data_IF_364569737663
#
_entry.id   IF_364569737663
#
_cell.length_a   1.000
_cell.length_b   1.000
_cell.length_c   1.000
_cell.angle_alpha   90.00
_cell.angle_beta   90.00
_cell.angle_gamma   90.00
#
_symmetry.space_group_name_H-M   'P 1'
#
loop_
_entity.id
_entity.type
_entity.pdbx_description
1 polymer ?
#
# COMPACT_ATOMS: atom_id res chain seq x y z
N UNK A 1 -41.80 22.06 -10.72
CA UNK A 1 -40.67 21.93 -11.47
C UNK A 1 -40.50 20.72 -11.66
N UNK A 2 -40.48 19.79 -12.44
CA UNK A 2 -40.51 18.00 -12.35
C UNK A 2 -38.72 17.86 -12.99
N UNK A 3 -38.12 18.19 -11.92
CA UNK A 3 -36.76 17.83 -12.34
C UNK A 3 -36.81 15.91 -12.63
N UNK A 4 -36.64 15.80 -13.90
CA UNK A 4 -36.62 14.39 -14.74
C UNK A 4 -34.99 14.00 -14.18
N UNK A 5 -35.09 12.35 -13.08
CA UNK A 5 -34.25 12.31 -12.78
C UNK A 5 -33.54 11.56 -13.62
N UNK A 6 -32.68 11.62 -14.27
CA UNK A 6 -31.77 11.33 -15.25
C UNK A 6 -30.21 10.43 -14.73
N UNK A 7 -30.24 9.24 -15.11
CA UNK A 7 -28.74 8.75 -14.94
C UNK A 7 -27.87 9.29 -15.34
N UNK A 8 -27.11 9.64 -14.45
CA UNK A 8 -25.76 10.28 -15.30
C UNK A 8 -24.89 9.24 -15.79
N UNK A 9 -23.97 9.88 -16.75
CA UNK A 9 -23.28 9.56 -17.65
C UNK A 9 -22.23 8.79 -16.55
N UNK A 10 -21.56 7.90 -17.56
CA UNK A 10 -20.70 7.08 -17.05
C UNK A 10 -18.85 7.83 -16.85
N UNK A 11 -19.05 8.88 -17.75
CA UNK A 11 -17.71 10.02 -17.67
C UNK A 11 -18.13 10.60 -16.50
N UNK A 12 -18.99 11.45 -16.25
CA UNK A 12 -18.94 11.94 -15.23
C UNK A 12 -19.00 10.90 -13.27
N UNK A 13 -19.49 9.81 -13.47
CA UNK A 13 -19.20 8.82 -12.75
C UNK A 13 -17.91 9.00 -11.92
N UNK A 14 -17.17 8.34 -13.43
CA UNK A 14 -15.93 8.02 -13.36
C UNK A 14 -15.53 9.24 -12.83
N UNK A 15 -15.11 10.11 -13.15
CA UNK A 15 -14.42 11.74 -12.83
C UNK A 15 -14.94 12.24 -11.54
N UNK A 16 -16.13 11.56 -10.86
CA UNK A 16 -16.24 11.92 -9.34
C UNK A 16 -15.53 11.10 -8.59
N UNK A 17 -15.56 9.72 -8.98
CA UNK A 17 -15.08 8.69 -8.50
C UNK A 17 -13.22 9.00 -8.06
N UNK A 18 -12.63 9.43 -9.33
CA UNK A 18 -11.29 9.60 -9.31
C UNK A 18 -10.94 10.59 -8.67
N UNK A 19 -12.14 11.78 -8.61
CA UNK A 19 -11.75 12.78 -7.80
C UNK A 19 -11.63 12.20 -6.52
N UNK A 20 -12.58 11.18 -5.89
CA UNK A 20 -12.75 10.96 -4.20
C UNK A 20 -11.93 10.06 -4.13
N UNK A 21 -11.18 9.26 -4.84
CA UNK A 21 -9.88 8.79 -4.79
C UNK A 21 -8.45 9.93 -4.41
N UNK A 22 -8.67 10.61 -4.94
CA UNK A 22 -7.20 11.39 -5.21
C UNK A 22 -7.59 12.19 -3.78
N UNK A 23 -8.46 12.58 -3.49
CA UNK A 23 -8.86 13.22 -1.76
C UNK A 23 -8.91 11.83 -0.77
N UNK A 24 -8.68 10.78 -0.85
CA UNK A 24 -8.31 9.58 0.38
C UNK A 24 -7.26 9.80 0.25
N UNK A 25 -6.05 9.93 -1.19
CA UNK A 25 -4.73 9.11 -1.14
C UNK A 25 -4.18 10.63 0.06
N UNK A 26 -4.43 11.68 -0.85
CA UNK A 26 -3.87 13.13 -0.07
C UNK A 26 -4.27 13.11 1.25
N UNK A 27 -5.39 12.55 2.08
CA UNK A 27 -5.71 13.19 3.46
C UNK A 27 -4.86 11.72 4.31
N UNK A 28 -4.95 10.09 3.34
CA UNK A 28 -4.53 9.18 3.82
C UNK A 28 -2.72 9.37 4.22
N UNK A 29 -2.36 10.20 3.34
CA UNK A 29 -0.81 10.25 3.44
C UNK A 29 -0.38 11.10 4.78
N UNK A 30 -1.37 12.21 4.70
CA UNK A 30 -1.91 12.86 5.90
C UNK A 30 -1.57 12.55 7.04
N UNK A 31 -2.66 11.70 7.35
CA UNK A 31 -3.05 10.97 8.59
C UNK A 31 -1.66 9.90 9.04
N UNK A 32 -1.23 9.38 8.18
CA UNK A 32 -0.02 8.67 8.31
C UNK A 32 1.25 9.56 8.23
N UNK A 33 1.25 10.57 8.07
CA UNK A 33 2.75 11.71 8.55
C UNK A 33 2.30 11.66 9.99
N UNK A 34 1.09 12.23 10.35
CA UNK A 34 0.61 12.45 11.93
C UNK A 34 1.02 10.90 12.63
N UNK A 35 0.45 9.94 12.54
CA UNK A 35 0.80 8.46 12.95
C UNK A 35 2.31 8.28 12.93
N UNK A 36 3.57 8.52 12.00
CA UNK A 36 4.70 8.34 11.76
C UNK A 36 5.13 8.96 13.18
N UNK A 37 4.75 10.40 13.63
CA UNK A 37 5.23 11.19 14.53
C UNK A 37 4.85 11.46 15.88
N UNK A 38 3.52 10.25 15.86
CA UNK A 38 3.18 9.79 17.37
C UNK A 38 3.83 8.67 17.73
N UNK A 39 4.23 7.37 16.68
CA UNK A 39 4.91 6.10 17.05
C UNK A 39 6.36 6.08 16.59
N UNK A 40 7.09 7.61 17.02
CA UNK A 40 8.73 7.63 16.43
C UNK A 40 9.38 7.29 15.76
N UNK A 41 8.49 6.46 14.26
CA UNK A 41 9.00 5.56 12.98
C UNK A 41 10.03 6.37 12.66
N UNK A 42 10.61 7.31 12.50
CA UNK A 42 11.55 7.74 11.69
C UNK A 42 12.70 7.02 12.53
N UNK A 43 13.27 7.62 14.29
CA UNK A 43 13.43 6.70 15.30
C UNK A 43 13.79 4.81 15.28
N UNK A 44 12.84 4.19 14.97
CA UNK A 44 13.11 3.05 14.58
C UNK A 44 13.53 2.59 13.21
N UNK A 45 13.08 3.57 12.57
CA UNK A 45 13.55 2.84 11.57
C UNK A 45 14.69 3.10 10.56
N UNK A 46 15.80 4.33 11.52
CA UNK A 46 17.09 4.52 11.50
C UNK A 46 18.01 3.59 12.29
N UNK A 47 17.29 3.08 13.83
CA UNK A 47 17.95 1.90 14.22
C UNK A 47 17.83 0.86 13.18
N UNK A 48 17.10 0.50 12.90
CA UNK A 48 17.32 -0.49 11.81
C UNK A 48 18.03 -0.84 10.71
N UNK A 49 18.20 0.62 10.33
CA UNK A 49 18.92 1.22 8.95
C UNK A 49 20.16 0.89 9.48
N UNK A 50 20.55 1.53 11.01
CA UNK A 50 22.08 1.19 11.59
C UNK A 50 22.46 0.30 11.61
N UNK A 51 22.02 -1.04 12.26
CA UNK A 51 22.23 -2.25 12.24
C UNK A 51 22.63 -3.36 10.77
N UNK A 52 21.55 -2.60 9.43
CA UNK A 52 22.03 -3.09 8.67
C UNK A 52 22.96 -2.62 8.11
N UNK A 53 23.38 -1.26 8.05
CA UNK A 53 24.81 -0.54 7.62
C UNK A 53 25.89 -1.13 7.94
N UNK A 54 25.81 -1.34 9.42
CA UNK A 54 27.17 -1.89 10.18
C UNK A 54 27.56 -3.34 10.15
N UNK A 55 26.20 -4.00 9.65
CA UNK A 55 26.78 -5.54 9.25
C UNK A 55 27.37 -5.70 7.60
N UNK A 56 26.61 -4.80 7.11
CA UNK A 56 26.80 -4.60 5.52
C UNK A 56 28.61 -4.46 5.42
N UNK A 57 28.77 -3.21 6.32
CA UNK A 57 30.39 -2.14 6.05
C UNK A 57 31.41 -3.70 7.10
N UNK A 58 30.81 -4.08 8.09
CA UNK A 58 31.67 -5.38 8.23
C UNK A 58 31.58 -6.47 7.11
N UNK A 59 30.60 -7.13 7.01
CA UNK A 59 31.03 -7.93 5.84
C UNK A 59 31.98 -7.66 4.79
N UNK A 60 31.62 -6.22 4.07
CA UNK A 60 32.63 -5.84 2.90
C UNK A 60 33.77 -5.49 3.32
N UNK A 61 34.21 -5.27 4.82
CA UNK A 61 35.84 -5.58 5.21
C UNK A 61 36.00 -6.98 5.29
N UNK A 62 35.94 -7.77 5.78
CA UNK A 62 36.33 -8.99 5.97
C UNK A 62 36.30 -9.55 4.67
N UNK A 63 35.88 -9.50 3.83
CA UNK A 63 35.44 -10.57 2.24
C UNK A 63 37.04 -9.47 1.76
N UNK A 64 36.78 -8.25 1.84
CA UNK A 64 37.93 -7.56 1.50
C UNK A 64 39.72 -7.82 2.00
N UNK A 65 39.83 -7.97 3.12
CA UNK A 65 40.55 -8.29 3.85
C UNK A 65 41.25 -9.85 3.78
N UNK A 66 40.09 -10.44 3.82
CA UNK A 66 40.58 -12.16 3.72
C UNK A 66 40.90 -13.00 2.28
N UNK A 67 39.72 -11.94 1.52
CA UNK A 67 40.15 -12.21 -0.33
C UNK A 67 40.31 -11.84 -1.14
N UNK A 68 40.45 -10.30 -0.42
CA UNK A 68 40.98 -9.38 -1.37
C UNK A 68 40.07 -8.79 -2.33
N UNK A 69 38.64 -9.32 -2.21
CA UNK A 69 37.26 -8.72 -2.99
C UNK A 69 36.29 -7.49 -2.14
N UNK A 70 36.63 -6.65 -2.88
CA UNK A 70 36.00 -5.53 -3.05
C UNK A 70 34.08 -5.65 -3.32
N UNK A 71 33.44 -6.46 -2.57
CA UNK A 71 31.91 -6.38 -2.73
C UNK A 71 31.44 -4.88 -2.29
N UNK A 72 31.54 -3.66 -2.19
CA UNK A 72 31.01 -2.66 -1.99
C UNK A 72 31.68 -1.76 -3.55
N UNK A 73 31.93 -2.44 -4.75
CA UNK A 73 31.94 -1.52 -6.08
C UNK A 73 30.41 -1.34 -6.29
N UNK A 74 30.46 -0.42 -7.85
CA UNK A 74 29.27 -0.03 -8.29
C UNK A 74 28.44 -1.34 -9.46
N UNK A 75 28.01 -0.90 -9.71
CA UNK A 75 27.17 -1.78 -10.94
C UNK A 75 28.09 -1.75 -11.89
N UNK A 76 28.52 0.02 -12.35
CA UNK A 76 29.15 -0.11 -13.57
C UNK A 76 30.77 -0.81 -14.10
N UNK A 77 31.35 -0.75 -12.27
CA UNK A 77 32.38 -1.27 -12.06
C UNK A 77 32.32 -2.66 -12.11
N UNK A 78 30.91 -3.59 -11.34
CA UNK A 78 31.16 -5.35 -11.64
C UNK A 78 30.97 -5.27 -13.52
N UNK A 79 30.21 -4.43 -14.28
CA UNK A 79 30.33 -5.28 -15.66
C UNK A 79 31.75 -4.89 -16.13
N UNK A 80 32.67 -4.12 -16.17
CA UNK A 80 33.83 -4.10 -16.61
C UNK A 80 34.95 -5.63 -16.16
N UNK A 81 34.46 -6.31 -14.93
CA UNK A 81 35.00 -7.65 -14.34
C UNK A 81 35.39 -8.16 -15.85
N UNK A 82 35.86 -9.27 -15.19
CA UNK A 82 36.44 -10.34 -16.38
C UNK A 82 35.39 -11.55 -16.13
N UNK A 83 34.96 -12.27 -16.94
CA UNK A 83 33.62 -13.52 -16.67
C UNK A 83 34.14 -14.20 -15.50
N UNK A 84 35.54 -14.39 -15.43
CA UNK A 84 36.40 -15.09 -13.97
C UNK A 84 35.26 -14.73 -12.99
N UNK A 85 36.06 -13.45 -13.27
CA UNK A 85 36.19 -12.24 -11.45
C UNK A 85 34.90 -12.29 -11.52
N UNK A 86 33.73 -12.17 -12.37
CA UNK A 86 32.52 -11.79 -12.30
C UNK A 86 31.83 -13.36 -11.24
N UNK A 87 32.05 -14.64 -11.69
CA UNK A 87 32.26 -15.82 -10.84
C UNK A 87 32.23 -15.54 -9.37
N UNK A 88 33.65 -15.65 -9.48
CA UNK A 88 34.05 -15.35 -7.78
C UNK A 88 33.70 -14.04 -7.35
N UNK A 89 33.18 -13.41 -7.88
CA UNK A 89 32.11 -12.13 -7.47
C UNK A 89 30.59 -12.54 -6.60
N UNK A 90 30.49 -13.24 -7.61
CA UNK A 90 28.83 -13.82 -7.33
C UNK A 90 28.88 -15.05 -6.39
N UNK A 91 29.91 -15.86 -6.17
CA UNK A 91 30.29 -16.90 -5.03
C UNK A 91 30.22 -16.16 -3.67
N UNK A 92 31.19 -15.50 -3.83
CA UNK A 92 31.61 -14.98 -2.60
C UNK A 92 30.39 -13.54 -1.86
N UNK A 93 29.68 -12.80 -2.87
CA UNK A 93 28.47 -11.87 -2.84
C UNK A 93 27.45 -13.01 -2.30
N UNK A 94 27.34 -14.14 -2.60
CA UNK A 94 26.44 -15.71 -2.10
C UNK A 94 26.48 -15.63 -0.35
N UNK A 95 28.07 -15.78 0.13
CA UNK A 95 28.09 -16.29 1.05
C UNK A 95 28.38 -14.70 1.94
N UNK A 96 29.22 -13.69 1.58
CA UNK A 96 28.68 -12.82 2.11
C UNK A 96 27.44 -12.34 2.55
N UNK A 97 26.37 -12.17 1.88
CA UNK A 97 24.99 -12.20 2.02
C UNK A 97 24.40 -13.26 3.00
N UNK A 98 25.12 -14.09 3.08
CA UNK A 98 24.82 -15.41 4.36
C UNK A 98 25.18 -14.83 5.80
N UNK A 99 26.59 -14.58 5.47
CA UNK A 99 27.72 -14.22 7.06
C UNK A 99 26.58 -12.87 7.98
N UNK A 100 25.92 -11.74 6.76
CA UNK A 100 25.48 -10.68 7.02
C UNK A 100 24.14 -10.98 7.41
N UNK A 101 23.38 -11.77 6.73
CA UNK A 101 22.20 -12.53 7.90
C UNK A 101 22.34 -13.33 8.90
N UNK A 102 23.43 -13.80 9.65
CA UNK A 102 23.74 -14.36 10.91
C UNK A 102 24.32 -13.05 11.51
N UNK A 103 24.86 -12.03 11.28
CA UNK A 103 25.46 -11.19 12.33
C UNK A 103 24.25 -10.44 12.59
N UNK A 104 23.13 -10.17 11.53
CA UNK A 104 21.48 -9.55 11.79
C UNK A 104 21.01 -10.45 12.85
N UNK A 105 20.74 -11.49 12.25
CA UNK A 105 19.94 -12.49 13.43
C UNK A 105 20.81 -12.50 14.52
N UNK A 106 22.01 -12.45 14.76
CA UNK A 106 22.40 -12.41 16.34
C UNK A 106 22.19 -11.13 16.89
N UNK A 107 21.94 -9.78 16.12
CA UNK A 107 21.34 -8.51 16.92
C UNK A 107 20.00 -8.85 17.34
N UNK A 108 19.81 -8.76 18.89
CA UNK A 108 18.75 -8.59 19.20
C UNK A 108 18.04 -7.07 19.06
N UNK A 109 18.23 -6.16 18.68
CA UNK A 109 18.45 -4.81 18.37
C UNK A 109 18.04 -4.89 17.02
N UNK A 110 18.38 -5.62 16.07
CA UNK A 110 17.32 -5.77 14.38
C UNK A 110 16.40 -6.74 14.82
N UNK A 111 16.78 -7.89 15.17
CA UNK A 111 15.47 -8.19 15.72
C UNK A 111 14.16 -7.57 16.02
N UNK A 112 14.05 -6.63 17.10
CA UNK A 112 13.23 -6.03 17.60
C UNK A 112 12.56 -5.02 16.79
N UNK A 113 13.18 -4.30 16.00
CA UNK A 113 13.80 -2.88 15.39
C UNK A 113 12.74 -3.60 13.83
N UNK A 114 13.50 -4.75 13.42
CA UNK A 114 12.33 -5.07 12.39
C UNK A 114 11.09 -5.69 12.29
N UNK A 115 10.92 -6.31 13.27
CA UNK A 115 9.43 -6.40 13.63
C UNK A 115 8.53 -4.87 14.12
N UNK A 116 8.90 -4.47 14.75
CA UNK A 116 8.57 -2.84 14.52
C UNK A 116 8.11 -2.00 13.43
N UNK A 117 9.29 -1.75 12.70
CA UNK A 117 9.10 -1.00 11.81
C UNK A 117 8.01 -1.77 10.65
N UNK A 118 7.90 -3.11 10.47
CA UNK A 118 7.20 -3.84 10.08
C UNK A 118 5.80 -3.37 10.44
N UNK A 119 5.21 -3.46 11.46
CA UNK A 119 4.26 -3.72 12.19
C UNK A 119 3.89 -2.27 12.19
N UNK A 120 4.56 -1.36 12.60
CA UNK A 120 3.69 0.49 12.76
C UNK A 120 4.01 0.37 11.02
N UNK A 121 4.50 -0.08 10.04
CA UNK A 121 4.16 0.46 8.53
C UNK A 121 2.88 -0.27 8.37
N UNK A 122 2.39 -1.19 8.61
CA UNK A 122 1.18 -1.47 8.08
C UNK A 122 0.23 -1.24 9.43
N UNK A 123 0.40 -0.63 10.54
CA UNK A 123 -0.57 -0.17 11.30
C UNK A 123 -0.78 1.12 10.71
N UNK A 124 0.47 1.84 10.49
CA UNK A 124 -0.11 3.97 9.86
C UNK A 124 -0.77 3.44 8.64
N UNK A 125 -0.54 2.43 7.89
CA UNK A 125 -1.07 2.54 6.45
C UNK A 125 -2.47 2.37 6.63
N UNK A 126 -2.98 0.98 7.36
CA UNK A 126 -4.26 0.70 7.61
C UNK A 126 -5.03 1.85 8.44
N UNK A 127 -4.60 2.42 9.59
CA UNK A 127 -5.50 3.25 10.43
C UNK A 127 -5.62 4.58 9.08
N UNK A 128 -4.25 4.70 8.87
CA UNK A 128 -4.43 6.10 8.04
C UNK A 128 -5.65 6.26 7.05
N UNK A 129 -5.02 5.43 5.68
CA UNK A 129 -6.33 5.03 4.82
C UNK A 129 -7.68 4.62 5.62
N UNK A 130 -7.98 4.30 6.91
CA UNK A 130 -9.43 3.82 7.49
C UNK A 130 -9.78 5.13 7.54
N UNK A 131 -9.08 5.92 8.15
CA UNK A 131 -9.28 7.50 8.79
C UNK A 131 -9.60 8.67 7.96
N UNK A 132 -8.96 8.24 6.37
CA UNK A 132 -9.09 9.24 5.42
C UNK A 132 -10.84 8.87 4.90
N UNK A 133 -10.73 7.76 4.53
CA UNK A 133 -11.93 6.63 3.88
C UNK A 133 -13.36 7.21 4.94
N UNK A 134 -13.11 7.33 6.50
CA UNK A 134 -13.84 7.40 7.77
C UNK A 134 -15.05 9.02 7.06
N UNK A 135 -13.53 9.85 7.30
CA UNK A 135 -13.86 10.89 7.18
C UNK A 135 -14.65 11.58 5.77
N UNK A 136 -13.95 11.01 4.14
CA UNK A 136 -14.55 11.50 3.00
C UNK A 136 -15.73 10.84 2.49
N UNK A 137 -15.84 9.62 3.22
CA UNK A 137 -16.61 8.32 2.46
C UNK A 137 -17.93 8.25 3.51
N UNK A 138 -17.89 8.62 4.72
CA UNK A 138 -18.86 8.84 5.67
C UNK A 138 -19.34 9.84 6.26
N UNK A 139 -17.94 10.88 7.01
CA UNK A 139 -18.64 12.03 7.61
C UNK A 139 -19.26 12.90 6.73
N UNK A 140 -18.29 13.41 5.73
CA UNK A 140 -18.34 13.94 4.57
C UNK A 140 -20.16 13.92 4.11
N UNK A 141 -20.71 12.65 3.79
CA UNK A 141 -21.75 12.36 3.32
C UNK A 141 -23.01 12.86 4.20
N UNK A 142 -22.89 12.37 5.70
CA UNK A 142 -23.68 12.60 6.38
C UNK A 142 -23.62 13.94 6.20
N UNK A 143 -22.63 14.59 6.78
CA UNK A 143 -22.65 16.31 6.87
C UNK A 143 -23.64 16.75 5.88
N UNK A 144 -23.02 16.25 4.27
CA UNK A 144 -24.24 16.84 3.43
C UNK A 144 -25.63 16.11 3.67
N UNK A 145 -26.03 15.28 4.56
CA UNK A 145 -27.33 14.50 4.62
C UNK A 145 -27.93 14.39 3.19
N UNK A 146 -27.41 14.14 2.22
CA UNK A 146 -27.74 13.98 0.76
C UNK A 146 -26.73 12.55 1.23
N UNK A 147 -25.88 12.16 0.83
CA UNK A 147 -25.26 10.87 1.02
C UNK A 147 -23.94 11.04 0.20
N UNK A 148 -23.49 12.38 -0.27
CA UNK A 148 -23.07 12.57 -1.74
C UNK A 148 -21.46 13.09 -1.06
N UNK A 149 -20.81 12.01 -1.77
CA UNK A 149 -19.00 12.22 -1.40
C UNK A 149 -18.47 13.39 -2.41
N UNK A 150 -17.58 14.44 -1.60
CA UNK A 150 -17.12 15.45 -2.50
C UNK A 150 -17.00 15.68 -3.95
N UNK A 151 -16.51 14.35 -4.34
CA UNK A 151 -17.13 14.23 -5.88
C UNK A 151 -17.86 14.18 -6.44
N UNK A 152 -18.88 13.44 -6.16
CA UNK A 152 -20.14 13.20 -6.53
C UNK A 152 -20.98 14.52 -6.54
N UNK A 153 -20.86 15.54 -5.30
CA UNK A 153 -21.10 17.05 -5.09
C UNK A 153 -20.63 17.86 -6.11
N UNK A 154 -19.65 17.83 -6.53
CA UNK A 154 -18.52 18.77 -7.88
C UNK A 154 -19.29 18.61 -9.22
N UNK A 155 -19.67 17.47 -9.36
CA UNK A 155 -20.26 16.81 -10.74
C UNK A 155 -21.79 16.91 -10.64
N UNK A 156 -22.28 17.24 -9.75
CA UNK A 156 -23.72 17.49 -9.70
C UNK A 156 -24.33 15.88 -9.90
N UNK A 157 -23.77 14.91 -9.41
CA UNK A 157 -24.73 13.62 -8.96
C UNK A 157 -25.56 13.29 -7.71
N UNK A 158 -26.65 13.48 -7.68
CA UNK A 158 -27.38 13.04 -6.65
C UNK A 158 -27.08 11.06 -6.67
N UNK A 159 -27.09 10.73 -5.18
CA UNK A 159 -27.24 9.89 -4.57
C UNK A 159 -28.39 9.08 -4.01
N UNK A 160 -29.40 7.79 -4.72
CA UNK A 160 -30.27 7.56 -4.29
C UNK A 160 -30.69 5.85 -4.19
N UNK A 161 -31.20 5.16 -3.25
CA UNK A 161 -31.78 3.90 -3.50
C UNK A 161 -31.98 3.59 -4.91
N UNK A 162 -31.83 2.23 -5.40
CA UNK A 162 -32.89 1.99 -6.45
C UNK A 162 -34.39 2.42 -6.55
N UNK A 163 -35.25 2.42 -5.50
CA UNK A 163 -36.51 2.50 -5.26
C UNK A 163 -36.65 4.18 -4.90
N UNK A 164 -35.73 5.04 -5.48
CA UNK A 164 -35.82 6.24 -5.09
C UNK A 164 -35.67 7.42 -4.06
N UNK A 165 -35.47 6.46 -2.79
CA UNK A 165 -35.14 6.91 -1.67
C UNK A 165 -34.01 7.15 -1.47
N UNK A 166 -33.87 8.10 -0.09
CA UNK A 166 -32.93 8.86 0.21
C UNK A 166 -31.84 7.93 1.12
N UNK A 167 -30.38 7.54 0.76
CA UNK A 167 -29.33 6.62 0.92
C UNK A 167 -29.99 6.42 3.02
N UNK A 168 -29.63 5.50 3.49
CA UNK A 168 -29.69 6.03 5.24
C UNK A 168 -28.31 5.64 5.56
N UNK A 169 -27.86 6.56 6.35
CA UNK A 169 -26.39 6.98 6.74
C UNK A 169 -25.96 5.14 7.57
N UNK A 170 -26.64 4.65 8.12
CA UNK A 170 -25.86 2.91 8.59
C UNK A 170 -25.56 2.46 6.74
N UNK A 171 -26.31 2.19 5.78
CA UNK A 171 -26.41 1.75 4.86
C UNK A 171 -24.99 2.71 3.89
N UNK A 172 -25.16 3.57 4.47
CA UNK A 172 -23.71 4.33 3.60
C UNK A 172 -22.22 3.27 4.37
N UNK A 173 -22.25 3.85 5.98
CA UNK A 173 -20.94 3.46 6.65
C UNK A 173 -20.50 1.50 5.88
N UNK A 174 -21.68 0.67 5.84
CA UNK A 174 -21.77 -0.76 5.96
C UNK A 174 -20.36 -0.53 3.95
N UNK A 175 -21.40 0.29 3.53
CA UNK A 175 -20.65 0.41 2.23
C UNK A 175 -19.51 0.60 2.29
N UNK A 176 -19.35 1.82 2.78
CA UNK A 176 -18.23 2.77 3.11
C UNK A 176 -16.64 1.62 3.80
N UNK A 177 -17.18 1.51 4.57
CA UNK A 177 -16.22 0.75 5.63
C UNK A 177 -16.16 -0.74 5.24
N UNK A 178 -17.38 -1.64 4.86
CA UNK A 178 -17.02 -2.88 4.77
C UNK A 178 -16.64 -3.55 3.16
N UNK A 179 -17.26 -2.64 2.29
CA UNK A 179 -17.34 -2.54 0.66
C UNK A 179 -16.15 -2.02 0.47
N UNK A 180 -16.07 -0.38 0.81
CA UNK A 180 -14.91 -0.20 -0.08
C UNK A 180 -13.40 0.00 0.71
N UNK A 181 -13.47 0.50 2.53
CA UNK A 181 -12.43 0.10 2.67
C UNK A 181 -11.87 -1.65 3.18
N UNK A 182 -12.58 -2.35 3.43
CA UNK A 182 -11.78 -3.46 3.56
C UNK A 182 -11.65 -4.73 2.44
N UNK A 183 -12.69 -4.64 1.92
CA UNK A 183 -12.48 -5.71 0.49
C UNK A 183 -11.95 -4.96 -0.97
N UNK A 184 -11.90 -3.44 -1.11
CA UNK A 184 -11.53 -3.22 -2.17
C UNK A 184 -10.09 -2.21 -1.91
N UNK A 185 -9.74 -1.82 -1.00
CA UNK A 185 -8.78 -1.01 -0.80
C UNK A 185 -7.09 -1.03 -0.07
N UNK A 186 -8.08 -2.01 1.38
CA UNK A 186 -6.91 -2.73 2.01
C UNK A 186 -6.51 -4.16 2.16
N UNK A 187 -7.22 -4.96 1.37
CA UNK A 187 -6.38 -6.27 0.84
C UNK A 187 -5.75 -5.96 -0.55
N UNK A 188 -5.79 -4.83 -1.43
CA UNK A 188 -4.70 -4.95 -2.57
C UNK A 188 -3.58 -4.30 -1.44
N UNK A 189 -3.98 -2.99 -0.90
CA UNK A 189 -2.62 -2.67 -0.30
C UNK A 189 -1.85 -3.13 0.55
N UNK A 190 -2.40 -3.72 1.40
CA UNK A 190 -1.61 -4.91 2.38
C UNK A 190 -0.73 -6.28 1.45
N UNK A 191 -1.41 -6.46 0.51
CA UNK A 191 -0.65 -7.45 -0.47
C UNK A 191 0.83 -6.87 -0.66
N UNK A 192 0.49 -5.39 -1.47
CA UNK A 192 1.14 -4.42 -1.79
C UNK A 192 3.13 -4.22 -1.01
N UNK A 193 2.08 -3.80 0.41
CA UNK A 193 3.26 -3.50 1.58
C UNK A 193 3.70 -5.06 2.10
N UNK A 194 3.45 -6.10 1.91
CA UNK A 194 3.45 -7.73 2.27
C UNK A 194 4.86 -8.05 1.26
N UNK A 195 4.69 -7.44 -0.21
CA UNK A 195 5.53 -7.87 -1.11
C UNK A 195 6.40 -6.64 -0.90
N UNK A 196 6.52 -5.66 -0.60
CA UNK A 196 7.68 -4.64 -0.31
C UNK A 196 8.65 -4.63 0.57
N UNK A 197 8.29 -5.49 1.79
CA UNK A 197 9.01 -6.34 2.75
C UNK A 197 9.29 -7.37 2.57
N UNK A 198 8.71 -7.91 1.97
CA UNK A 198 9.49 -9.32 1.07
C UNK A 198 9.22 -10.57 2.56
N UNK A 199 7.44 -10.06 3.07
CA UNK A 199 6.97 -11.08 3.91
C UNK A 199 6.22 -12.19 3.21
N UNK A 200 5.78 -11.91 1.67
CA UNK A 200 5.36 -12.30 1.01
C UNK A 200 6.03 -12.15 -0.35
N UNK A 201 6.09 -12.82 -1.01
CA UNK A 201 6.67 -13.69 -2.18
C UNK A 201 5.93 -12.65 -3.81
N UNK A 202 6.71 -11.80 -4.77
CA UNK A 202 6.02 -11.02 -5.49
C UNK A 202 5.36 -11.86 -6.05
N UNK A 203 5.99 -13.05 -6.54
CA UNK A 203 4.73 -13.69 -7.66
C UNK A 203 3.85 -14.56 -6.93
N UNK A 204 3.58 -14.76 -5.53
CA UNK A 204 2.16 -15.29 -5.30
C UNK A 204 1.17 -14.01 -4.86
N UNK A 205 2.01 -12.65 -4.78
CA UNK A 205 1.25 -11.63 -4.34
C UNK A 205 0.82 -11.17 -5.41
N UNK A 206 1.24 -11.33 -7.15
CA UNK A 206 1.23 -10.47 -8.08
C UNK A 206 -0.02 -11.27 -8.41
N UNK A 207 -0.24 -12.95 -8.45
CA UNK A 207 -1.20 -13.74 -8.65
C UNK A 207 -2.71 -13.50 -8.28
N UNK A 208 -2.38 -13.15 -6.71
CA UNK A 208 -3.77 -12.75 -6.14
C UNK A 208 -4.41 -11.57 -6.29
N UNK A 209 -3.64 -10.55 -6.77
CA UNK A 209 -3.62 -9.65 -7.22
C UNK A 209 -4.95 -9.07 -8.32
N UNK A 210 -4.12 -10.05 -9.22
CA UNK A 210 -4.44 -10.63 -10.40
C UNK A 210 -6.06 -10.89 -10.12
N UNK A 211 -6.14 -12.35 -9.55
CA UNK A 211 -7.41 -13.10 -9.27
C UNK A 211 -8.59 -11.61 -8.57
N UNK A 212 -7.68 -10.76 -8.04
CA UNK A 212 -8.87 -9.83 -7.33
C UNK A 212 -9.52 -9.03 -8.07
N UNK A 213 -8.66 -8.62 -9.57
CA UNK A 213 -9.09 -7.56 -10.14
C UNK A 213 -9.93 -8.22 -10.84
N UNK A 214 -9.88 -9.43 -11.61
CA UNK A 214 -10.46 -10.62 -12.69
C UNK A 214 -11.68 -10.61 -11.87
N UNK A 215 -11.91 -10.79 -10.37
CA UNK A 215 -13.10 -10.92 -9.63
C UNK A 215 -14.30 -9.53 -9.81
N UNK A 216 -13.45 -8.30 -9.64
CA UNK A 216 -13.87 -7.20 -9.64
C UNK A 216 -14.49 -7.07 -10.82
N UNK A 217 -13.90 -7.18 -12.07
CA UNK A 217 -14.28 -6.97 -13.57
C UNK A 217 -15.92 -7.98 -13.67
N UNK A 218 -15.72 -9.47 -13.06
CA UNK A 218 -16.29 -9.94 -13.74
C UNK A 218 -17.71 -9.52 -13.00
N UNK A 219 -17.40 -9.29 -11.35
CA UNK A 219 -19.05 -8.58 -10.34
C UNK A 219 -19.48 -7.56 -11.03
N UNK A 220 -18.34 -6.54 -11.97
CA UNK A 220 -18.73 -5.20 -12.79
C UNK A 220 -19.62 -5.47 -13.72
N UNK A 221 -19.36 -6.67 -14.69
CA UNK A 221 -19.94 -6.84 -15.61
C UNK A 221 -21.13 -7.63 -15.68
N UNK A 222 -21.41 -8.48 -14.45
CA UNK A 222 -22.68 -9.48 -14.09
C UNK A 222 -23.77 -8.67 -13.55
N UNK A 223 -23.09 -7.49 -12.67
CA UNK A 223 -23.91 -6.52 -12.57
C UNK A 223 -24.15 -5.04 -13.27
N UNK A 224 -23.88 -5.02 -14.67
CA UNK A 224 -23.97 -4.08 -15.55
C UNK A 224 -25.51 -4.32 -16.28
N UNK A 225 -25.95 -5.97 -15.85
CA UNK A 225 -27.22 -6.59 -16.41
C UNK A 225 -28.46 -5.95 -15.62
N UNK A 226 -28.31 -6.05 -14.49
CA UNK A 226 -29.15 -6.32 -13.54
C UNK A 226 -29.97 -4.82 -13.16
N UNK A 227 -28.70 -3.64 -13.62
CA UNK A 227 -29.42 -2.43 -13.69
C UNK A 227 -30.28 -1.44 -14.46
N UNK A 228 -30.61 -2.57 -15.61
CA UNK A 228 -31.43 -1.96 -16.39
C UNK A 228 -32.95 -1.85 -16.19
N UNK A 229 -33.46 -2.66 -15.02
CA UNK A 229 -35.25 -2.68 -14.67
C UNK A 229 -35.12 -1.07 -13.57
#
# INVERSE_FOLDING_TARGET
MIYDIQKASVLKRASGFLLDIILIAVLAVGFMALLSLICDYDGHYNSYKNEIESAQNTVIEKYKNEHGINLGISQEEYEQLGDEEKKTFDEYAKLANEDMKNILLASDTYKKESSLVLSLSLMMTSVGIFLAMLVLEFIIPVCFKNGQTIGKKVFGIAVMHTNGVRVRPLSMFVRSILGMYVFEIMVPVLIGLMMFFGTLSVLIGTIVLVAICVLQLAIFISTRNTTRS
#
